data_IF_221041002609
#
_entry.id   IF_221041002609
#
_cell.length_a   1.000
_cell.length_b   1.000
_cell.length_c   1.000
_cell.angle_alpha   90.00
_cell.angle_beta   90.00
_cell.angle_gamma   90.00
#
_symmetry.space_group_name_H-M   'P 1'
#
loop_
_entity.id
_entity.type
_entity.pdbx_description
1 polymer ?
#
# COMPACT_ATOMS: atom_id res chain seq x y z
N UNK A 1 -16.10 -14.29 2.66
CA UNK A 1 -15.68 -14.72 4.33
C UNK A 1 -14.96 -16.20 4.31
N UNK A 2 -14.28 -15.53 4.96
CA UNK A 2 -12.81 -16.53 5.07
C UNK A 2 -13.30 -17.53 5.82
N UNK A 3 -13.05 -18.93 5.52
CA UNK A 3 -12.57 -20.25 5.84
C UNK A 3 -11.89 -20.50 7.11
N UNK A 4 -11.09 -19.38 7.60
CA UNK A 4 -10.29 -19.10 9.27
C UNK A 4 -11.25 -18.76 9.91
N UNK A 5 -12.52 -17.89 10.07
CA UNK A 5 -13.47 -17.21 10.98
C UNK A 5 -14.63 -19.02 11.31
N UNK A 6 -14.35 -19.64 10.29
CA UNK A 6 -15.24 -21.03 10.21
C UNK A 6 -14.28 -21.79 11.26
N UNK A 7 -13.53 -21.99 11.07
CA UNK A 7 -12.76 -22.68 11.95
C UNK A 7 -12.34 -22.53 13.13
N UNK A 8 -12.35 -21.11 13.32
CA UNK A 8 -12.52 -20.53 14.97
C UNK A 8 -13.48 -20.32 15.79
N UNK A 9 -14.74 -20.60 14.55
CA UNK A 9 -15.80 -20.62 15.27
C UNK A 9 -15.91 -22.37 15.82
N UNK A 10 -15.71 -22.93 15.19
CA UNK A 10 -15.36 -24.60 15.50
C UNK A 10 -15.01 -24.78 16.60
N UNK A 11 -13.69 -23.85 16.75
CA UNK A 11 -12.60 -24.51 17.95
C UNK A 11 -13.30 -24.13 19.11
N UNK A 12 -14.14 -23.00 19.18
CA UNK A 12 -14.63 -22.04 19.67
C UNK A 12 -15.78 -23.05 20.45
N UNK A 13 -16.93 -23.35 19.59
CA UNK A 13 -17.87 -24.28 19.98
C UNK A 13 -17.70 -25.57 20.98
N UNK A 14 -16.59 -25.96 20.40
CA UNK A 14 -16.24 -27.06 20.80
C UNK A 14 -15.70 -27.01 22.44
N UNK A 15 -15.06 -26.02 22.84
CA UNK A 15 -14.67 -25.41 23.96
C UNK A 15 -15.78 -25.35 24.76
N UNK A 16 -16.73 -24.75 24.35
CA UNK A 16 -18.12 -24.40 25.47
C UNK A 16 -18.65 -25.33 25.86
N UNK A 17 -18.77 -27.06 24.81
CA UNK A 17 -19.65 -27.57 25.26
C UNK A 17 -18.94 -28.63 26.23
N UNK A 18 -17.83 -28.46 26.47
CA UNK A 18 -16.89 -29.81 27.65
C UNK A 18 -17.51 -28.74 28.96
N UNK A 19 -17.94 -27.89 29.38
CA UNK A 19 -18.19 -27.15 30.96
C UNK A 19 -19.43 -27.29 31.15
N UNK A 20 -20.67 -28.11 30.75
CA UNK A 20 -21.74 -28.49 31.42
C UNK A 20 -22.07 -30.21 31.30
N UNK A 21 -21.07 -30.99 31.60
CA UNK A 21 -21.46 -32.08 32.24
C UNK A 21 -21.00 -32.69 33.45
N UNK A 22 -20.07 -32.62 34.39
CA UNK A 22 -19.96 -33.84 35.30
C UNK A 22 -20.12 -33.30 36.78
N UNK A 23 -21.15 -33.83 37.33
CA UNK A 23 -21.59 -34.07 38.86
C UNK A 23 -22.52 -35.35 38.72
N UNK A 24 -22.13 -36.52 39.40
CA UNK A 24 -21.74 -36.81 40.46
C UNK A 24 -21.37 -38.25 40.51
N UNK A 25 -19.89 -38.89 40.66
CA UNK A 25 -19.77 -40.21 41.29
C UNK A 25 -18.45 -40.52 41.90
N UNK A 26 -17.92 -40.88 43.07
CA UNK A 26 -16.61 -41.55 43.73
C UNK A 26 -16.81 -42.84 43.90
N UNK A 27 -15.57 -43.38 43.26
CA UNK A 27 -14.93 -44.17 44.32
C UNK A 27 -13.42 -43.90 44.08
N UNK A 28 -12.91 -44.01 45.66
CA UNK A 28 -11.67 -43.71 45.59
C UNK A 28 -10.37 -44.59 44.91
N UNK A 29 -9.54 -44.30 44.19
CA UNK A 29 -8.29 -45.19 43.91
C UNK A 29 -7.14 -44.40 43.93
N UNK A 30 -6.03 -44.35 45.09
CA UNK A 30 -5.08 -43.70 45.06
C UNK A 30 -4.09 -43.45 43.93
N UNK A 31 -2.93 -42.39 43.89
CA UNK A 31 -1.65 -42.33 43.53
C UNK A 31 -1.92 -42.09 42.27
N UNK A 32 -1.42 -40.79 41.43
CA UNK A 32 0.14 -40.40 41.91
C UNK A 32 0.55 -39.07 41.48
N UNK A 33 0.85 -38.07 42.23
CA UNK A 33 0.78 -36.82 42.47
C UNK A 33 2.76 -36.55 41.68
N UNK A 34 2.72 -36.25 40.65
CA UNK A 34 3.82 -35.90 39.94
C UNK A 34 3.05 -34.82 38.78
N UNK A 35 3.09 -33.70 38.95
CA UNK A 35 3.32 -32.70 37.83
C UNK A 35 3.96 -32.54 36.86
N UNK A 36 3.61 -32.74 35.76
CA UNK A 36 4.52 -32.96 34.47
C UNK A 36 5.63 -31.81 34.39
N UNK A 37 6.77 -32.33 33.79
CA UNK A 37 7.84 -31.08 33.55
C UNK A 37 7.69 -30.13 33.06
N UNK A 38 8.08 -28.61 33.22
CA UNK A 38 7.96 -27.56 32.68
C UNK A 38 9.23 -27.73 31.09
N UNK A 39 9.84 -28.81 30.67
CA UNK A 39 10.45 -28.59 29.78
C UNK A 39 9.96 -28.70 28.57
N UNK A 40 9.11 -29.22 28.22
CA UNK A 40 8.47 -29.72 26.83
C UNK A 40 7.41 -27.98 26.23
N UNK A 41 7.42 -27.22 27.23
CA UNK A 41 6.24 -25.55 26.89
C UNK A 41 7.44 -25.00 26.51
N UNK A 42 8.56 -24.89 26.97
CA UNK A 42 9.67 -23.98 26.71
C UNK A 42 10.60 -24.45 25.05
N UNK A 43 10.25 -25.73 24.71
CA UNK A 43 10.49 -26.19 23.52
C UNK A 43 9.63 -25.27 22.22
N UNK A 44 8.32 -25.41 22.67
CA UNK A 44 7.03 -25.17 22.07
C UNK A 44 7.34 -23.17 22.02
N UNK A 45 7.78 -22.95 23.10
CA UNK A 45 7.82 -21.31 22.68
C UNK A 45 8.76 -21.13 22.55
N UNK A 46 10.05 -21.51 22.20
CA UNK A 46 10.96 -21.46 21.31
C UNK A 46 10.87 -21.29 20.08
N UNK A 47 10.31 -22.72 19.77
CA UNK A 47 9.56 -22.92 18.28
C UNK A 47 9.31 -22.08 17.93
N UNK A 48 7.68 -21.49 18.60
CA UNK A 48 6.83 -20.32 18.51
C UNK A 48 7.64 -18.69 18.28
N UNK A 49 8.87 -18.74 18.91
CA UNK A 49 9.17 -17.64 18.87
C UNK A 49 10.32 -17.53 18.00
N UNK A 50 10.84 -18.19 17.33
CA UNK A 50 11.81 -18.71 15.87
C UNK A 50 10.98 -18.21 14.33
N UNK A 51 9.61 -18.80 14.58
CA UNK A 51 8.59 -18.96 14.03
C UNK A 51 7.87 -17.48 13.66
N UNK A 52 8.01 -16.68 15.17
CA UNK A 52 7.47 -15.17 15.26
C UNK A 52 8.50 -13.88 14.22
N UNK A 53 9.79 -14.53 14.95
CA UNK A 53 11.03 -13.66 14.28
C UNK A 53 11.09 -13.84 12.60
N UNK A 54 10.75 -15.22 12.19
CA UNK A 54 10.69 -14.92 11.17
C UNK A 54 9.95 -14.16 10.00
N UNK A 55 8.59 -14.70 11.14
CA UNK A 55 7.32 -13.51 10.18
C UNK A 55 7.64 -12.06 10.12
N UNK A 56 7.98 -11.54 11.40
CA UNK A 56 8.63 -10.33 11.56
C UNK A 56 9.95 -9.98 10.71
N UNK A 57 10.71 -10.89 10.22
CA UNK A 57 11.85 -10.43 9.60
C UNK A 57 11.21 -10.13 7.86
N UNK A 58 10.38 -11.76 7.34
CA UNK A 58 9.87 -11.10 6.64
C UNK A 58 8.89 -10.08 6.22
N UNK A 59 8.01 -9.55 7.03
CA UNK A 59 7.08 -8.57 7.12
C UNK A 59 8.21 -7.07 6.65
N UNK A 60 9.42 -7.21 8.02
CA UNK A 60 10.05 -6.04 7.01
C UNK A 60 10.89 -5.84 5.90
N UNK A 61 11.27 -7.22 5.29
CA UNK A 61 11.93 -7.11 4.07
C UNK A 61 10.73 -6.49 2.74
N UNK A 62 9.41 -7.25 3.06
CA UNK A 62 8.17 -6.88 2.44
C UNK A 62 7.52 -5.28 2.25
N UNK A 63 8.10 -5.33 3.52
CA UNK A 63 7.61 -3.28 3.73
C UNK A 63 8.97 -2.99 3.18
N UNK A 64 9.94 -3.01 3.59
CA UNK A 64 11.09 -2.24 2.81
C UNK A 64 10.94 -2.36 1.31
N UNK A 65 10.78 -3.48 0.56
CA UNK A 65 10.56 -2.99 -1.18
C UNK A 65 9.66 -2.93 -1.29
N UNK A 66 8.28 -2.82 -0.79
CA UNK A 66 7.57 -1.88 -1.12
C UNK A 66 7.58 -0.41 -1.54
N UNK A 67 8.23 -0.17 -0.15
CA UNK A 67 9.01 1.40 0.32
C UNK A 67 9.68 1.67 -1.30
N UNK A 68 11.03 1.07 -1.49
CA UNK A 68 11.41 1.40 -2.69
C UNK A 68 10.73 1.20 -4.03
N UNK A 69 9.81 0.34 -4.93
CA UNK A 69 8.76 0.39 -5.11
C UNK A 69 8.20 1.31 -5.74
N UNK A 70 7.73 1.54 -4.38
CA UNK A 70 5.97 3.55 -4.54
C UNK A 70 7.41 4.66 -4.66
N UNK A 71 8.81 4.79 -4.42
CA UNK A 71 9.57 5.82 -4.31
C UNK A 71 10.43 5.62 -6.00
N UNK A 72 10.29 4.67 -6.61
CA UNK A 72 10.58 4.37 -7.79
C UNK A 72 9.86 4.67 -8.77
N UNK A 73 8.53 4.55 -8.51
CA UNK A 73 7.08 4.67 -9.32
C UNK A 73 6.60 6.48 -9.15
N UNK A 74 7.34 6.86 -8.28
CA UNK A 74 6.92 8.05 -7.91
C UNK A 74 8.19 9.02 -9.07
N UNK A 75 9.19 8.73 -8.75
CA UNK A 75 10.57 8.82 -9.42
C UNK A 75 10.32 9.08 -11.10
N UNK A 76 9.60 7.95 -11.49
CA UNK A 76 9.44 7.79 -12.89
C UNK A 76 8.07 8.55 -13.12
N UNK A 77 7.29 9.04 -12.40
CA UNK A 77 5.90 9.43 -12.29
C UNK A 77 6.28 10.98 -12.81
N UNK A 78 7.68 11.15 -11.87
CA UNK A 78 7.58 12.75 -11.81
C UNK A 78 8.90 13.16 -13.23
N UNK A 79 9.44 11.90 -13.74
CA UNK A 79 10.45 12.25 -15.01
C UNK A 79 9.24 12.21 -16.62
N UNK A 80 7.86 11.54 -16.23
CA UNK A 80 7.05 11.32 -17.13
C UNK A 80 6.59 12.80 -17.30
N UNK A 81 6.12 13.07 -16.03
CA UNK A 81 5.59 14.50 -15.87
C UNK A 81 6.65 15.97 -16.48
N UNK A 82 7.50 15.82 -16.16
CA UNK A 82 8.95 16.65 -16.70
C UNK A 82 9.23 16.48 -18.70
N UNK A 83 9.30 15.50 -18.89
CA UNK A 83 9.17 15.41 -20.14
C UNK A 83 8.07 15.93 -20.72
N UNK A 84 6.94 15.77 -20.37
CA UNK A 84 5.37 15.90 -20.97
C UNK A 84 5.42 17.76 -21.07
N UNK A 85 5.71 18.16 -19.74
CA UNK A 85 5.58 19.78 -19.86
C UNK A 85 7.02 20.02 -20.46
N UNK A 86 7.90 19.31 -20.70
CA UNK A 86 9.21 19.95 -21.62
C UNK A 86 8.65 20.00 -23.02
N UNK A 87 8.47 18.86 -23.30
CA UNK A 87 7.22 18.49 -24.74
C UNK A 87 6.37 19.50 -25.22
N UNK A 88 5.62 19.59 -24.45
CA UNK A 88 4.68 21.24 -24.56
C UNK A 88 5.05 22.16 -24.77
N UNK A 89 6.23 22.85 -23.82
CA UNK A 89 7.00 23.91 -23.93
C UNK A 89 7.82 24.06 -25.39
N UNK A 90 8.05 22.97 -25.89
CA UNK A 90 8.21 23.24 -27.80
C UNK A 90 7.69 22.87 -28.35
N UNK A 91 6.49 22.30 -28.04
CA UNK A 91 5.19 22.62 -29.20
C UNK A 91 4.36 24.39 -28.77
N UNK A 92 5.33 24.91 -27.56
CA UNK A 92 4.34 25.82 -27.20
C UNK A 92 5.12 27.29 -28.50
N UNK A 93 6.72 26.50 -28.31
CA UNK A 93 7.54 27.33 -28.71
C UNK A 93 7.26 27.52 -30.38
N UNK A 94 7.30 26.29 -31.24
CA UNK A 94 6.80 25.79 -32.56
C UNK A 94 6.04 26.55 -33.00
N UNK A 95 4.46 26.26 -32.09
CA UNK A 95 3.49 27.00 -32.38
C UNK A 95 3.60 28.40 -32.05
N UNK A 96 4.03 28.90 -31.49
CA UNK A 96 4.22 30.98 -31.12
C UNK A 96 4.71 30.76 -32.77
N UNK A 97 6.46 30.64 -32.98
CA UNK A 97 7.34 30.95 -34.25
C UNK A 97 6.26 30.68 -35.31
N UNK A 98 5.17 29.89 -35.41
CA UNK A 98 4.19 29.61 -36.68
C UNK A 98 3.21 30.47 -36.31
N UNK A 99 3.10 31.07 -35.66
CA UNK A 99 1.59 31.91 -35.31
C UNK A 99 1.69 33.24 -35.84
N UNK A 100 1.11 33.79 -37.00
CA UNK A 100 1.54 35.14 -37.92
C UNK A 100 0.48 35.79 -36.32
N UNK A 101 1.11 37.11 -36.33
CA UNK A 101 0.98 37.98 -35.08
C UNK A 101 -0.33 39.01 -36.00
N UNK A 102 -0.39 38.78 -37.23
CA UNK A 102 -1.57 39.65 -37.99
C UNK A 102 -3.12 38.71 -38.72
N UNK A 103 -2.73 37.55 -38.19
CA UNK A 103 -3.82 36.41 -38.38
C UNK A 103 -4.99 36.69 -37.08
N UNK A 104 -5.90 36.82 -37.28
CA UNK A 104 -7.34 36.21 -36.58
C UNK A 104 -6.79 35.72 -35.09
N UNK A 105 -6.06 34.57 -35.15
CA UNK A 105 -5.75 33.65 -33.92
C UNK A 105 -4.58 34.35 -33.40
N UNK A 106 -3.50 34.91 -34.21
CA UNK A 106 -2.74 35.53 -33.75
C UNK A 106 -2.91 36.83 -32.41
N UNK A 107 -4.15 37.71 -33.47
CA UNK A 107 -4.42 38.82 -32.51
C UNK A 107 -5.09 38.59 -31.37
N UNK A 108 -5.95 37.41 -31.68
CA UNK A 108 -6.72 36.57 -30.40
C UNK A 108 -5.83 36.38 -29.04
N UNK A 109 -4.69 35.62 -29.92
CA UNK A 109 -3.82 35.30 -28.66
C UNK A 109 -2.82 36.67 -28.26
N UNK A 110 -2.92 37.50 -28.68
CA UNK A 110 -1.71 38.28 -28.16
C UNK A 110 -2.94 38.96 -26.65
N UNK A 111 -4.85 39.08 -27.09
CA UNK A 111 -4.84 39.05 -26.53
C UNK A 111 -5.40 38.38 -24.54
N UNK A 112 -5.24 37.01 -24.99
CA UNK A 112 -5.21 35.59 -23.90
C UNK A 112 -3.40 36.01 -23.34
N UNK A 113 -2.59 35.99 -24.27
CA UNK A 113 -1.47 36.51 -23.33
C UNK A 113 -1.29 37.36 -22.55
N UNK A 114 -2.24 38.45 -22.48
CA UNK A 114 -2.06 39.82 -21.58
C UNK A 114 -2.03 38.96 -20.06
N UNK A 115 -3.12 38.39 -19.67
CA UNK A 115 -3.31 37.72 -18.41
C UNK A 115 -2.18 36.89 -18.29
N UNK A 116 -1.23 36.24 -18.73
CA UNK A 116 -0.37 35.52 -18.34
C UNK A 116 1.10 36.52 -18.38
N UNK A 117 2.10 35.80 -17.30
CA UNK A 117 3.22 36.44 -17.45
C UNK A 117 4.51 36.29 -18.33
N UNK A 118 3.68 35.31 -19.59
CA UNK A 118 4.51 35.19 -20.59
C UNK A 118 4.05 34.45 -21.99
N UNK A 119 4.12 35.10 -23.17
CA UNK A 119 3.34 34.52 -24.71
C UNK A 119 3.49 32.99 -24.18
N UNK A 120 4.65 32.48 -23.91
CA UNK A 120 5.11 31.06 -23.76
C UNK A 120 4.10 30.51 -22.55
N UNK A 121 3.87 30.76 -21.52
CA UNK A 121 3.00 30.11 -20.78
C UNK A 121 1.88 29.86 -20.99
N UNK A 122 0.97 31.69 -21.68
CA UNK A 122 -0.12 31.43 -22.22
C UNK A 122 -0.22 30.55 -23.43
N UNK A 123 0.62 30.44 -24.58
CA UNK A 123 0.74 29.12 -25.68
C UNK A 123 0.82 27.63 -24.94
N UNK A 124 1.56 27.58 -24.09
CA UNK A 124 1.41 26.54 -22.93
C UNK A 124 0.00 26.25 -22.49
N UNK A 125 -0.80 26.77 -21.93
CA UNK A 125 -1.85 26.45 -21.38
C UNK A 125 -3.16 26.39 -22.49
N UNK A 126 -2.63 27.23 -23.55
CA UNK A 126 -3.75 26.93 -24.75
C UNK A 126 -3.32 25.90 -25.32
N UNK A 127 -2.34 25.34 -25.56
CA UNK A 127 -2.20 23.97 -26.29
C UNK A 127 -2.55 22.42 -25.29
N UNK A 128 -2.26 22.99 -23.89
CA UNK A 128 -3.27 21.88 -22.59
C UNK A 128 -4.45 21.67 -23.02
N UNK A 129 -5.13 22.81 -22.86
CA UNK A 129 -6.59 22.81 -23.38
C UNK A 129 -7.15 22.78 -24.64
N UNK A 130 -6.57 22.69 -25.56
CA UNK A 130 -7.43 22.35 -26.99
C UNK A 130 -6.33 20.61 -27.34
#
# INVERSE_FOLDING_TARGET
MDALDKLLSQIKAESENEQTQQQIQKPNIFQSLSPPEPKSLSLIDNLLSEVQADIAAQDAELELRKQQELEQARLQQEQIKAKQKDALKQQAKDWLEKLDPFSPEGLWFERFAESYSSKLEAAIEYLQTN
#
